data_IF_756106426524
#
_entry.id   IF_756106426524
#
_cell.length_a   1.000
_cell.length_b   1.000
_cell.length_c   1.000
_cell.angle_alpha   90.00
_cell.angle_beta   90.00
_cell.angle_gamma   90.00
#
_symmetry.space_group_name_H-M   'P 1'
#
loop_
_entity.id
_entity.type
_entity.pdbx_description
1 polymer ?
#
# COMPACT_ATOMS: atom_id res chain seq x y z
N UNK A 1 -56.70 -15.88 -26.42
CA UNK A 1 -56.02 -17.26 -26.41
C UNK A 1 -54.71 -16.62 -26.19
N UNK A 2 -54.49 -17.24 -24.76
CA UNK A 2 -53.04 -17.38 -23.57
C UNK A 2 -52.11 -17.55 -24.61
N UNK A 3 -51.63 -18.39 -25.60
CA UNK A 3 -50.47 -18.85 -25.87
C UNK A 3 -49.31 -18.60 -25.90
N UNK A 4 -48.84 -17.46 -25.46
CA UNK A 4 -47.21 -17.44 -24.62
C UNK A 4 -47.46 -15.77 -24.20
N UNK A 5 -47.58 -15.53 -22.62
CA UNK A 5 -47.17 -14.37 -22.52
C UNK A 5 -46.06 -14.07 -21.43
N UNK A 6 -45.18 -15.05 -21.91
CA UNK A 6 -44.07 -14.81 -21.49
C UNK A 6 -43.02 -15.69 -22.63
N UNK A 7 -41.91 -14.84 -23.35
CA UNK A 7 -41.42 -14.93 -24.58
C UNK A 7 -40.55 -16.30 -23.74
N UNK A 8 -40.32 -17.14 -24.40
CA UNK A 8 -39.24 -18.23 -24.15
C UNK A 8 -37.80 -17.51 -24.36
N UNK A 9 -37.22 -16.80 -23.48
CA UNK A 9 -35.99 -16.79 -23.77
C UNK A 9 -34.80 -17.69 -24.74
N UNK A 10 -34.84 -17.89 -25.89
CA UNK A 10 -34.40 -18.76 -26.67
C UNK A 10 -32.92 -19.42 -25.79
N UNK A 11 -32.30 -20.25 -25.53
CA UNK A 11 -31.10 -20.79 -24.54
C UNK A 11 -30.16 -19.83 -25.01
N UNK A 12 -29.75 -18.96 -24.03
CA UNK A 12 -28.49 -17.91 -23.85
C UNK A 12 -27.49 -18.48 -24.99
N UNK A 13 -26.93 -17.82 -25.68
CA UNK A 13 -25.83 -18.12 -27.23
C UNK A 13 -24.75 -17.68 -26.06
N UNK A 14 -24.50 -17.32 -25.32
CA UNK A 14 -23.20 -16.96 -24.12
C UNK A 14 -23.32 -18.37 -23.06
N UNK A 15 -21.76 -18.69 -23.35
CA UNK A 15 -21.67 -19.74 -22.59
C UNK A 15 -21.47 -19.55 -20.97
N UNK A 16 -22.13 -20.19 -20.38
CA UNK A 16 -22.24 -19.86 -18.66
C UNK A 16 -20.94 -19.28 -18.06
N UNK A 17 -21.04 -18.86 -17.09
CA UNK A 17 -19.48 -18.85 -15.85
C UNK A 17 -19.88 -19.68 -14.95
N UNK A 18 -18.55 -20.59 -14.50
CA UNK A 18 -18.90 -21.53 -13.85
C UNK A 18 -17.30 -21.19 -12.54
N UNK A 19 -17.99 -21.41 -11.30
CA UNK A 19 -16.95 -21.25 -9.84
C UNK A 19 -16.65 -22.99 -9.72
N UNK A 20 -15.86 -23.62 -9.41
CA UNK A 20 -15.66 -24.54 -8.81
C UNK A 20 -13.91 -24.73 -8.04
N UNK A 21 -13.90 -25.58 -6.98
CA UNK A 21 -12.70 -25.62 -6.21
C UNK A 21 -11.85 -26.55 -6.31
N UNK A 22 -10.99 -26.80 -6.57
CA UNK A 22 -9.97 -27.86 -6.54
C UNK A 22 -10.31 -28.30 -5.04
N UNK A 23 -10.82 -30.14 -5.47
CA UNK A 23 -11.14 -31.46 -4.41
C UNK A 23 -10.37 -31.45 -3.21
N UNK A 24 -9.07 -31.13 -3.51
CA UNK A 24 -8.03 -31.60 -2.39
C UNK A 24 -7.27 -30.04 -2.47
N UNK A 25 -7.76 -29.15 -1.39
CA UNK A 25 -7.00 -28.06 -1.26
C UNK A 25 -6.26 -27.94 0.11
N UNK A 26 -4.83 -27.90 0.44
CA UNK A 26 -4.27 -27.90 1.70
C UNK A 26 -4.45 -26.76 2.53
N UNK A 27 -4.06 -26.98 3.34
CA UNK A 27 -4.88 -25.91 4.80
C UNK A 27 -3.47 -25.06 4.46
N UNK A 28 -4.04 -23.35 4.39
CA UNK A 28 -2.85 -22.58 4.28
C UNK A 28 -2.27 -22.80 6.02
N UNK A 29 -1.24 -22.53 5.76
CA UNK A 29 -0.01 -22.18 6.64
C UNK A 29 1.41 -21.30 6.65
N UNK A 30 1.74 -20.68 7.81
CA UNK A 30 2.12 -19.60 8.12
C UNK A 30 3.84 -20.36 8.92
N UNK A 31 4.79 -20.41 8.32
CA UNK A 31 6.08 -20.31 9.33
C UNK A 31 6.88 -19.05 9.81
N UNK A 32 6.94 -19.00 11.10
CA UNK A 32 7.29 -17.08 11.80
C UNK A 32 8.47 -17.78 12.25
N UNK A 33 9.34 -16.85 12.49
CA UNK A 33 10.75 -17.00 12.96
C UNK A 33 10.39 -15.17 13.97
N UNK A 34 11.28 -15.07 14.79
CA UNK A 34 11.40 -13.67 15.38
C UNK A 34 12.55 -14.06 16.47
N UNK A 35 13.47 -12.36 16.31
CA UNK A 35 14.28 -12.59 17.03
C UNK A 35 14.25 -11.23 17.81
N UNK A 36 15.07 -10.77 18.98
CA UNK A 36 14.49 -9.44 19.93
C UNK A 36 15.59 -9.10 20.87
N UNK A 37 15.81 -7.94 20.80
CA UNK A 37 16.75 -7.49 21.82
C UNK A 37 16.42 -6.00 22.36
N UNK A 38 16.24 -6.37 23.79
CA UNK A 38 15.90 -5.24 24.03
C UNK A 38 16.60 -4.70 25.61
N UNK A 39 17.53 -2.96 25.15
CA UNK A 39 17.95 -2.83 26.10
C UNK A 39 18.14 -1.46 26.61
N UNK A 40 17.82 -0.90 28.22
CA UNK A 40 17.90 0.07 28.76
C UNK A 40 19.01 1.09 28.23
N UNK A 41 19.24 2.36 27.77
CA UNK A 41 20.35 2.76 27.54
C UNK A 41 20.61 3.61 28.71
N UNK A 42 19.69 4.44 29.08
CA UNK A 42 19.55 5.31 30.26
C UNK A 42 18.71 5.18 31.28
N UNK A 43 18.67 6.06 32.70
CA UNK A 43 16.97 6.05 33.07
C UNK A 43 16.13 6.58 32.00
N UNK A 44 14.84 5.45 31.83
CA UNK A 44 13.46 5.81 31.75
C UNK A 44 13.70 5.72 30.09
N UNK A 45 14.99 5.58 29.29
CA UNK A 45 14.83 5.26 27.90
C UNK A 45 14.99 3.28 27.48
N UNK A 46 14.50 3.54 26.31
CA UNK A 46 15.04 1.79 26.26
C UNK A 46 14.73 1.93 24.74
N UNK A 47 16.09 1.17 23.83
CA UNK A 47 15.93 0.53 22.74
C UNK A 47 15.50 -0.57 22.70
N UNK A 48 14.59 -1.07 21.60
CA UNK A 48 14.31 -2.41 21.07
C UNK A 48 14.73 -2.81 19.69
N UNK A 49 14.98 -3.50 19.19
CA UNK A 49 15.60 -4.05 18.32
C UNK A 49 14.96 -5.20 17.96
N UNK A 50 13.82 -5.60 17.01
CA UNK A 50 12.68 -6.76 16.50
C UNK A 50 12.87 -7.02 15.74
N UNK A 51 13.59 -8.30 15.08
CA UNK A 51 13.36 -9.10 12.87
C UNK A 51 12.38 -9.90 13.40
N UNK A 52 11.00 -9.92 12.50
CA UNK A 52 10.74 -10.95 11.96
C UNK A 52 10.44 -11.45 10.61
N UNK A 53 10.62 -12.68 10.07
CA UNK A 53 10.25 -13.91 9.19
C UNK A 53 9.43 -14.48 9.08
N UNK A 54 8.70 -14.03 8.04
CA UNK A 54 7.72 -15.44 7.85
C UNK A 54 7.74 -15.66 6.53
N UNK A 55 7.30 -17.15 5.80
CA UNK A 55 7.08 -17.99 4.88
C UNK A 55 6.07 -18.52 4.75
N UNK A 56 4.65 -17.77 4.47
CA UNK A 56 3.06 -18.33 3.88
C UNK A 56 3.56 -19.18 2.82
N UNK A 57 2.96 -20.49 3.06
CA UNK A 57 2.54 -21.79 2.05
C UNK A 57 1.02 -22.05 1.86
N UNK A 58 0.22 -22.41 0.83
CA UNK A 58 -1.00 -22.92 0.61
C UNK A 58 -2.16 -21.80 0.54
N UNK A 59 -1.56 -20.67 0.00
CA UNK A 59 -2.21 -19.46 0.04
C UNK A 59 -3.45 -19.43 -0.67
N UNK A 60 -4.46 -19.17 -0.69
CA UNK A 60 -5.27 -19.30 -1.88
C UNK A 60 -5.45 -18.19 -2.60
N UNK A 61 -5.61 -19.27 -4.53
CA UNK A 61 -5.64 -18.07 -5.66
C UNK A 61 -7.14 -18.30 -6.32
N UNK A 62 -6.87 -17.45 -6.86
CA UNK A 62 -8.43 -17.75 -7.80
C UNK A 62 -7.62 -17.64 -9.26
N UNK A 63 -8.23 -18.78 -10.05
CA UNK A 63 -7.49 -18.37 -11.89
C UNK A 63 -8.29 -19.19 -12.16
N UNK A 64 -8.37 -18.52 -13.98
CA UNK A 64 -9.19 -18.80 -14.85
C UNK A 64 -8.96 -20.03 -15.77
N UNK A 65 -8.72 -21.47 -15.41
CA UNK A 65 -8.49 -22.43 -16.11
C UNK A 65 -8.84 -22.86 -17.55
N UNK A 66 -9.84 -22.16 -17.96
CA UNK A 66 -10.70 -22.03 -19.19
C UNK A 66 -9.69 -20.81 -19.87
N UNK A 67 -8.92 -20.36 -19.38
CA UNK A 67 -8.15 -19.38 -20.64
C UNK A 67 -7.36 -20.13 -21.33
N UNK A 68 -7.69 -20.26 -22.58
CA UNK A 68 -7.27 -20.38 -24.10
C UNK A 68 -5.15 -19.64 -23.42
N UNK A 69 -4.45 -20.52 -24.51
CA UNK A 69 -2.93 -20.41 -24.82
C UNK A 69 -3.16 -19.17 -25.51
N UNK A 70 -1.64 -18.54 -25.40
CA UNK A 70 -1.68 -17.05 -26.57
C UNK A 70 -1.62 -17.75 -27.95
N UNK A 71 -2.36 -16.88 -29.34
CA UNK A 71 -2.77 -17.36 -30.12
C UNK A 71 -3.44 -16.35 -31.18
N UNK A 72 -3.42 -16.67 -32.05
CA UNK A 72 -4.47 -16.02 -33.05
C UNK A 72 -6.04 -16.12 -33.09
N UNK A 73 -6.75 -15.44 -33.63
CA UNK A 73 -8.37 -15.70 -33.72
C UNK A 73 -9.53 -15.15 -32.55
N UNK A 74 -10.69 -15.82 -32.44
CA UNK A 74 -10.95 -15.53 -31.22
C UNK A 74 -11.07 -16.18 -29.97
N UNK A 75 -10.94 -15.97 -28.81
CA UNK A 75 -10.77 -16.16 -27.75
C UNK A 75 -11.65 -17.29 -27.46
N UNK A 76 -12.66 -17.24 -27.68
CA UNK A 76 -13.78 -18.17 -26.99
C UNK A 76 -13.25 -20.01 -27.95
N UNK A 77 -13.08 -19.90 -29.69
CA UNK A 77 -13.29 -20.75 -29.99
C UNK A 77 -12.10 -21.82 -29.94
N UNK A 78 -11.03 -20.98 -28.92
CA UNK A 78 -9.61 -21.46 -28.63
C UNK A 78 -9.04 -21.94 -27.07
N UNK A 79 -10.34 -21.82 -26.31
CA UNK A 79 -11.11 -22.12 -25.52
C UNK A 79 -10.54 -23.62 -25.12
N UNK A 80 -10.35 -24.35 -24.13
CA UNK A 80 -9.86 -25.86 -23.43
C UNK A 80 -11.62 -26.51 -23.33
N UNK A 81 -12.53 -25.56 -22.81
CA UNK A 81 -13.72 -26.06 -22.97
C UNK A 81 -14.47 -25.11 -23.44
N UNK A 82 -15.33 -25.25 -24.89
CA UNK A 82 -16.27 -23.99 -25.13
C UNK A 82 -17.60 -24.08 -24.94
N UNK A 83 -18.17 -25.06 -24.06
CA UNK A 83 -19.07 -24.80 -23.40
C UNK A 83 -19.30 -23.84 -22.38
N UNK A 84 -18.01 -23.32 -21.70
CA UNK A 84 -18.41 -22.24 -20.90
C UNK A 84 -17.11 -21.37 -21.30
N UNK A 85 -17.61 -20.07 -20.44
CA UNK A 85 -16.65 -18.95 -21.11
C UNK A 85 -15.61 -18.21 -19.89
N UNK A 86 -16.26 -18.49 -19.08
CA UNK A 86 -15.00 -18.64 -17.78
C UNK A 86 -15.46 -19.95 -16.75
N UNK A 87 -14.01 -20.21 -16.73
CA UNK A 87 -14.26 -21.08 -15.34
C UNK A 87 -13.12 -20.62 -14.17
N UNK A 88 -13.52 -20.35 -12.95
CA UNK A 88 -13.09 -19.80 -12.05
C UNK A 88 -12.78 -21.28 -11.02
N UNK A 89 -11.45 -21.40 -11.08
CA UNK A 89 -11.03 -22.53 -10.13
C UNK A 89 -10.48 -21.94 -8.62
N UNK A 90 -10.68 -22.19 -7.81
CA UNK A 90 -10.09 -21.82 -6.40
C UNK A 90 -8.69 -23.26 -6.06
N UNK A 91 -7.75 -22.42 -5.98
CA UNK A 91 -6.50 -23.60 -5.52
C UNK A 91 -5.74 -22.55 -4.03
N UNK A 92 -5.11 -23.18 -3.63
CA UNK A 92 -4.14 -23.21 -2.49
C UNK A 92 -2.95 -23.62 -2.94
N UNK A 93 -2.22 -22.88 -3.80
CA UNK A 93 -0.88 -23.22 -4.33
C UNK A 93 0.08 -21.89 -4.29
N UNK A 94 -0.56 -20.83 -3.50
CA UNK A 94 0.14 -19.38 -3.79
C UNK A 94 1.40 -19.55 -2.56
N UNK A 95 2.21 -18.30 -3.03
CA UNK A 95 3.44 -18.18 -1.17
C UNK A 95 3.63 -16.71 -1.35
N UNK A 96 3.86 -16.44 -0.01
CA UNK A 96 4.00 -15.41 0.36
C UNK A 96 5.33 -15.28 1.71
N UNK A 97 6.08 -14.18 1.21
CA UNK A 97 7.43 -13.89 1.90
C UNK A 97 7.21 -12.43 2.92
N UNK A 98 7.38 -12.47 4.01
CA UNK A 98 7.80 -11.46 4.98
C UNK A 98 9.85 -10.72 5.38
N UNK A 99 9.74 -10.18 5.32
CA UNK A 99 11.35 -10.26 6.16
C UNK A 99 11.07 -8.46 6.43
N UNK A 100 11.09 -8.23 7.95
CA UNK A 100 11.04 -7.31 8.36
C UNK A 100 11.86 -6.93 9.85
N UNK A 101 12.36 -6.05 9.71
CA UNK A 101 13.57 -5.63 11.43
C UNK A 101 12.57 -3.87 11.74
N UNK A 102 12.46 -4.03 12.75
CA UNK A 102 11.98 -2.88 13.45
C UNK A 102 12.48 -2.40 14.79
N UNK A 103 13.33 -0.70 15.00
CA UNK A 103 13.87 -0.09 16.09
C UNK A 103 12.83 0.77 16.69
N UNK A 104 12.68 0.25 17.74
CA UNK A 104 12.21 1.13 18.32
C UNK A 104 13.29 2.15 19.49
N UNK A 105 12.76 3.18 19.43
CA UNK A 105 13.28 4.06 21.24
C UNK A 105 12.20 4.79 21.49
N UNK A 106 12.38 4.38 23.02
CA UNK A 106 10.96 5.09 23.74
C UNK A 106 12.27 6.15 24.93
N UNK A 107 11.66 7.06 24.90
CA UNK A 107 12.00 7.62 26.79
C UNK A 107 10.33 8.50 27.24
N UNK A 108 10.31 7.26 28.84
CA UNK A 108 9.46 8.18 29.58
C UNK A 108 9.91 9.40 29.90
N UNK A 109 8.60 10.05 30.13
CA UNK A 109 8.73 11.52 30.61
C UNK A 109 9.83 11.88 31.31
N UNK A 110 10.85 13.08 31.13
CA UNK A 110 11.68 13.16 31.54
C UNK A 110 12.25 14.83 31.52
N UNK A 111 11.86 15.36 32.53
CA UNK A 111 12.41 17.08 32.57
C UNK A 111 11.76 17.59 31.21
N UNK A 112 9.78 17.33 31.01
CA UNK A 112 9.16 17.91 30.51
C UNK A 112 8.96 17.00 29.10
N UNK A 113 9.91 16.13 28.44
CA UNK A 113 10.26 15.69 27.25
C UNK A 113 9.79 13.95 27.38
N UNK A 114 9.01 13.86 26.40
CA UNK A 114 8.45 12.20 26.47
C UNK A 114 8.74 12.37 24.70
N UNK A 115 9.04 11.14 24.32
CA UNK A 115 9.93 10.53 22.65
C UNK A 115 9.36 8.97 22.77
N UNK A 116 8.58 8.91 21.69
CA UNK A 116 8.87 7.63 20.83
C UNK A 116 8.87 7.36 19.62
N UNK A 117 9.98 7.07 19.04
CA UNK A 117 10.51 6.95 17.40
C UNK A 117 10.16 5.12 17.27
N UNK A 118 9.60 4.69 16.01
CA UNK A 118 9.98 3.36 15.24
C UNK A 118 10.31 3.65 13.67
N UNK A 119 11.82 2.91 13.88
CA UNK A 119 11.75 2.68 12.16
C UNK A 119 11.69 1.25 11.98
N UNK A 120 11.37 0.86 10.59
CA UNK A 120 10.65 -0.13 9.90
C UNK A 120 11.31 -0.54 8.76
N UNK A 121 12.29 -1.29 8.72
CA UNK A 121 12.41 -1.65 7.31
C UNK A 121 11.61 -2.68 6.69
N UNK A 122 10.55 -3.13 5.64
CA UNK A 122 9.60 -4.02 5.39
C UNK A 122 10.24 -4.63 3.94
N UNK A 123 10.03 -5.90 3.69
CA UNK A 123 10.18 -6.71 2.34
C UNK A 123 9.33 -7.62 2.26
N UNK A 124 8.60 -7.43 1.80
CA UNK A 124 7.21 -8.25 1.45
C UNK A 124 6.78 -8.63 0.11
N UNK A 125 6.85 -10.21 -0.27
CA UNK A 125 7.02 -10.56 -1.65
C UNK A 125 5.49 -11.69 -1.34
N UNK A 126 4.88 -11.29 -2.69
CA UNK A 126 3.59 -12.23 -3.00
C UNK A 126 3.49 -12.40 -4.95
N UNK A 127 2.58 -12.94 -4.22
CA UNK A 127 2.31 -13.57 -6.44
C UNK A 127 1.34 -12.62 -6.64
N UNK A 128 0.03 -12.55 -5.83
CA UNK A 128 -0.96 -11.76 -6.31
C UNK A 128 -1.81 -11.35 -4.98
N UNK A 129 -2.37 -10.09 -5.24
CA UNK A 129 -3.43 -9.68 -4.08
C UNK A 129 -4.89 -10.03 -3.98
N UNK A 130 -5.13 -11.11 -2.87
CA UNK A 130 -6.12 -11.40 -2.48
C UNK A 130 -6.96 -12.36 -3.40
N UNK A 131 -7.13 -13.25 -3.83
CA UNK A 131 -7.82 -14.00 -4.50
C UNK A 131 -9.17 -13.49 -4.46
N UNK A 132 -9.99 -13.69 -3.92
CA UNK A 132 -11.10 -13.05 -4.24
C UNK A 132 -11.74 -11.13 -4.09
N UNK A 133 -10.47 -10.57 -3.74
CA UNK A 133 -10.13 -8.99 -4.17
C UNK A 133 -9.84 -8.93 -5.52
N UNK A 134 -9.65 -9.90 -6.72
CA UNK A 134 -9.61 -9.74 -8.00
C UNK A 134 -8.44 -10.02 -8.58
N UNK A 135 -7.37 -10.03 -7.63
CA UNK A 135 -6.00 -10.33 -7.74
C UNK A 135 -5.89 -11.58 -8.56
N UNK A 136 -5.12 -11.30 -10.34
CA UNK A 136 -4.86 -12.61 -10.90
C UNK A 136 -3.38 -12.32 -11.57
N UNK A 137 -3.31 -13.61 -11.59
CA UNK A 137 -1.55 -13.99 -12.38
C UNK A 137 -1.70 -13.06 -13.74
N UNK A 138 -0.69 -12.53 -14.32
CA UNK A 138 -0.67 -12.61 -15.54
C UNK A 138 -0.74 -13.59 -16.49
N UNK A 139 -0.20 -14.85 -16.39
CA UNK A 139 -0.36 -15.98 -16.68
C UNK A 139 -0.95 -16.88 -15.51
N UNK A 140 -2.20 -17.21 -15.71
CA UNK A 140 -2.97 -17.97 -14.76
C UNK A 140 -2.45 -19.60 -14.94
N UNK A 141 -1.36 -20.23 -15.67
CA UNK A 141 -0.89 -21.44 -15.45
C UNK A 141 0.36 -21.01 -15.34
N UNK A 142 1.28 -20.02 -15.56
CA UNK A 142 2.86 -19.76 -14.69
C UNK A 142 2.41 -18.29 -13.51
N UNK A 143 2.39 -18.46 -12.90
CA UNK A 143 1.75 -18.05 -11.46
C UNK A 143 2.57 -17.57 -10.80
N UNK A 144 3.77 -18.36 -11.07
CA UNK A 144 5.12 -18.10 -10.18
C UNK A 144 5.74 -17.19 -11.08
N UNK A 145 5.82 -16.63 -12.15
CA UNK A 145 6.33 -15.42 -12.88
C UNK A 145 5.58 -14.34 -12.55
N UNK A 146 4.51 -14.08 -11.70
CA UNK A 146 3.88 -12.89 -10.59
C UNK A 146 4.58 -12.88 -9.77
N UNK A 147 5.54 -13.62 -8.82
CA UNK A 147 6.12 -13.55 -7.74
C UNK A 147 6.88 -12.30 -7.82
N UNK A 148 7.02 -11.48 -6.93
CA UNK A 148 7.04 -10.25 -6.49
C UNK A 148 6.76 -9.13 -5.63
N UNK A 149 7.59 -7.85 -5.43
CA UNK A 149 7.21 -7.46 -4.06
C UNK A 149 5.49 -6.69 -4.32
N UNK A 150 5.55 -7.07 -3.12
CA UNK A 150 3.38 -7.16 -2.70
C UNK A 150 3.32 -5.36 -2.98
N UNK A 151 2.03 -5.25 -3.15
CA UNK A 151 0.99 -4.03 -3.16
C UNK A 151 1.68 -3.17 -2.21
N UNK A 152 1.79 -3.29 -1.10
CA UNK A 152 1.79 -2.92 0.42
C UNK A 152 3.28 -3.26 0.75
N UNK A 153 4.46 -3.44 0.13
CA UNK A 153 5.44 -3.42 0.45
C UNK A 153 6.04 -2.18 0.45
N UNK A 154 6.23 -1.09 1.58
CA UNK A 154 6.94 -0.34 2.46
C UNK A 154 8.28 -0.72 2.63
N UNK A 155 9.34 -0.31 1.95
CA UNK A 155 10.90 -0.59 2.11
C UNK A 155 11.13 0.06 3.71
N UNK A 156 10.82 1.25 3.45
CA UNK A 156 11.56 1.91 4.75
C UNK A 156 10.21 3.05 5.18
N UNK A 157 9.70 2.62 6.57
CA UNK A 157 8.87 3.37 6.84
C UNK A 157 9.75 3.94 8.64
N UNK A 158 9.39 5.52 9.27
CA UNK A 158 9.65 6.04 10.15
C UNK A 158 8.75 6.99 11.02
N UNK A 159 8.32 6.28 12.01
CA UNK A 159 7.44 7.10 12.67
C UNK A 159 7.46 7.33 14.09
N UNK A 160 6.68 8.31 14.24
CA UNK A 160 7.42 8.77 15.73
C UNK A 160 6.72 10.10 16.73
N UNK A 161 6.74 10.35 17.58
CA UNK A 161 5.92 10.96 18.53
C UNK A 161 6.90 11.74 19.49
N UNK A 162 6.42 13.27 19.45
CA UNK A 162 7.09 13.70 20.55
C UNK A 162 6.71 14.48 21.62
N UNK A 163 6.33 14.51 22.81
CA UNK A 163 5.80 15.53 23.76
C UNK A 163 6.50 16.36 24.59
N UNK A 164 6.60 17.09 24.62
CA UNK A 164 7.33 18.66 25.21
C UNK A 164 6.52 19.35 26.45
N UNK A 165 6.70 19.35 27.20
CA UNK A 165 6.06 19.83 28.27
C UNK A 165 7.03 21.06 28.49
N UNK A 166 7.07 22.15 28.42
CA UNK A 166 7.71 23.78 28.82
C UNK A 166 7.98 23.33 30.36
N UNK A 167 8.70 22.86 31.59
CA UNK A 167 8.56 22.46 32.68
C UNK A 167 9.24 23.75 33.81
N UNK A 168 8.92 25.23 33.54
CA UNK A 168 8.26 25.83 34.05
C UNK A 168 9.81 27.37 33.48
N UNK A 169 9.06 28.19 32.90
CA UNK A 169 9.47 29.61 33.42
C UNK A 169 8.77 30.26 35.11
N UNK A 170 10.20 30.25 35.44
CA UNK A 170 10.40 30.86 36.98
C UNK A 170 10.60 31.97 37.00
N UNK A 171 9.60 32.87 36.53
CA UNK A 171 9.40 34.46 36.93
C UNK A 171 8.44 34.55 38.07
N UNK A 172 8.97 35.86 38.85
CA UNK A 172 8.22 36.46 39.80
C UNK A 172 7.12 37.36 39.31
N UNK A 173 7.24 37.63 37.69
CA UNK A 173 5.83 38.67 36.89
C UNK A 173 4.51 38.02 36.26
N UNK A 174 3.46 37.97 37.35
CA UNK A 174 2.57 37.12 37.03
C UNK A 174 2.13 37.38 35.35
N UNK A 175 2.01 38.32 34.54
CA UNK A 175 1.73 38.13 33.82
C UNK A 175 2.88 37.35 32.36
N UNK A 176 4.12 37.29 32.57
CA UNK A 176 5.01 36.33 32.04
C UNK A 176 4.80 35.15 32.34
N UNK A 177 4.36 34.83 33.87
CA UNK A 177 3.77 33.45 33.69
C UNK A 177 2.81 33.01 33.33
N UNK A 178 1.58 33.83 32.98
CA UNK A 178 0.77 33.53 32.50
C UNK A 178 0.53 33.46 30.63
N UNK A 179 1.40 34.16 30.46
CA UNK A 179 1.76 33.69 28.91
C UNK A 179 2.33 32.50 28.74
N UNK A 180 3.49 32.37 29.42
CA UNK A 180 4.51 31.46 28.93
C UNK A 180 4.46 29.95 29.54
N UNK A 181 4.04 30.42 30.73
CA UNK A 181 3.70 28.96 31.77
C UNK A 181 3.16 27.84 31.08
N UNK A 182 3.09 26.69 31.13
CA UNK A 182 2.08 25.56 31.22
C UNK A 182 1.91 25.39 29.13
N UNK A 183 2.62 25.65 29.04
CA UNK A 183 2.52 25.03 27.11
C UNK A 183 3.21 23.29 27.09
N UNK A 184 2.33 22.86 26.33
CA UNK A 184 2.74 21.93 25.91
C UNK A 184 2.50 21.44 24.80
N UNK A 185 3.96 21.72 23.77
CA UNK A 185 3.82 21.20 22.53
C UNK A 185 4.22 19.60 21.93
N UNK A 186 3.33 18.95 20.85
CA UNK A 186 3.29 17.95 20.71
C UNK A 186 3.51 17.76 19.08
N UNK A 187 4.21 16.64 18.69
CA UNK A 187 4.65 16.51 17.30
C UNK A 187 4.61 14.99 17.12
N UNK A 188 3.24 14.22 15.97
CA UNK A 188 3.59 13.21 15.22
C UNK A 188 4.21 13.44 13.64
N UNK A 189 5.01 12.32 13.20
CA UNK A 189 5.82 12.59 12.21
C UNK A 189 5.79 11.13 11.60
N UNK A 190 5.47 11.18 10.49
CA UNK A 190 5.73 9.80 9.44
C UNK A 190 6.73 10.10 8.15
N UNK A 191 7.66 9.06 7.81
CA UNK A 191 8.17 9.58 6.43
C UNK A 191 8.75 8.09 6.30
N UNK A 192 8.29 7.69 5.04
CA UNK A 192 7.92 6.39 4.50
C UNK A 192 8.62 6.31 2.99
N UNK A 193 9.10 5.56 2.14
CA UNK A 193 9.30 5.15 0.99
C UNK A 193 7.76 4.96 0.33
N UNK A 194 7.68 5.14 -1.12
CA UNK A 194 6.70 5.13 -1.65
C UNK A 194 6.53 3.38 -2.27
N UNK A 195 4.43 3.58 -2.11
CA UNK A 195 4.45 1.57 -2.61
C UNK A 195 4.55 1.16 -3.61
N UNK A 196 5.49 0.07 -4.66
CA UNK A 196 5.69 -0.40 -5.60
C UNK A 196 4.26 -0.03 -6.14
N UNK A 197 4.24 -0.01 -7.42
CA UNK A 197 2.80 -0.19 -8.89
C UNK A 197 3.63 -0.93 -9.85
N UNK A 198 2.59 -1.72 -10.35
CA UNK A 198 2.19 -2.67 -11.72
C UNK A 198 2.98 -1.58 -12.71
N UNK A 199 3.39 -1.43 -13.68
CA UNK A 199 3.26 -1.12 -14.86
C UNK A 199 2.59 -2.61 -15.74
N UNK A 200 1.60 -1.64 -16.37
CA UNK A 200 0.41 -2.83 -17.02
C UNK A 200 0.54 -2.46 -18.38
N UNK A 201 0.38 -2.61 -19.56
CA UNK A 201 0.06 -2.67 -20.74
C UNK A 201 -1.55 -2.45 -21.32
N UNK A 202 -1.70 -1.30 -21.87
CA UNK A 202 -3.01 -1.26 -22.76
C UNK A 202 -3.70 -2.20 -23.35
N UNK A 203 -3.47 -3.27 -23.94
CA UNK A 203 -3.61 -4.27 -24.65
C UNK A 203 -3.22 -5.89 -24.06
N UNK A 204 -4.37 -6.64 -24.29
CA UNK A 204 -3.71 -7.97 -24.30
C UNK A 204 -3.05 -8.44 -25.48
N UNK A 205 -1.79 -8.50 -25.42
CA UNK A 205 -1.27 -8.69 -26.45
C UNK A 205 -0.94 -10.45 -26.53
N UNK A 206 -0.88 -11.26 -25.55
CA UNK A 206 -1.25 -12.66 -25.77
C UNK A 206 -3.00 -13.24 -26.32
N UNK A 207 -3.67 -12.08 -26.25
CA UNK A 207 -4.92 -12.34 -26.75
C UNK A 207 -5.61 -13.85 -26.00
N UNK A 208 -5.44 -13.69 -24.65
CA UNK A 208 -5.99 -14.97 -23.84
C UNK A 208 -7.47 -14.62 -23.24
N UNK A 209 -7.62 -12.99 -22.88
CA UNK A 209 -8.26 -12.43 -22.02
C UNK A 209 -8.41 -13.17 -20.44
N UNK A 210 -7.15 -13.01 -20.03
CA UNK A 210 -6.24 -14.21 -18.62
C UNK A 210 -7.37 -13.28 -17.67
N UNK A 211 -7.82 -12.46 -17.16
CA UNK A 211 -7.80 -11.50 -16.42
C UNK A 211 -7.13 -10.40 -15.64
N UNK A 212 -5.73 -11.29 -15.40
CA UNK A 212 -4.92 -10.59 -15.16
C UNK A 212 -4.25 -9.57 -15.76
N UNK A 213 -3.47 -8.75 -15.04
CA UNK A 213 -2.87 -7.27 -16.28
C UNK A 213 -2.05 -7.94 -16.86
N UNK A 214 -1.77 -7.90 -18.41
CA UNK A 214 -0.89 -7.90 -19.05
C UNK A 214 0.73 -6.73 -18.82
N UNK A 215 1.45 -7.47 -19.27
CA UNK A 215 2.52 -6.30 -18.83
C UNK A 215 3.31 -6.36 -20.18
N UNK A 216 3.90 -5.27 -20.30
CA UNK A 216 5.17 -5.17 -21.93
C UNK A 216 6.63 -5.85 -21.28
N UNK A 217 7.14 -5.86 -22.49
CA UNK A 217 8.53 -5.79 -22.00
C UNK A 217 9.32 -5.29 -22.02
N UNK A 218 10.22 -5.73 -21.15
CA UNK A 218 11.65 -4.37 -20.56
C UNK A 218 12.70 -4.71 -21.44
N UNK A 219 12.91 -3.78 -21.57
CA UNK A 219 14.30 -3.71 -22.97
C UNK A 219 15.89 -3.21 -22.09
N UNK A 220 15.40 -2.50 -21.23
CA UNK A 220 16.38 -2.42 -20.30
C UNK A 220 16.47 -1.90 -18.51
N UNK A 221 16.69 -2.21 -17.77
CA UNK A 221 16.56 -2.09 -16.11
C UNK A 221 15.73 -0.40 -15.93
N UNK A 222 14.29 -0.22 -15.69
CA UNK A 222 13.69 1.05 -16.07
C UNK A 222 13.69 1.66 -14.64
N UNK A 223 13.58 2.88 -14.89
CA UNK A 223 13.68 4.16 -13.64
C UNK A 223 12.71 4.83 -13.73
N UNK A 224 11.99 5.50 -12.21
CA UNK A 224 10.99 6.19 -12.08
C UNK A 224 11.67 7.12 -11.37
N UNK A 225 11.16 8.98 -11.58
CA UNK A 225 11.44 9.97 -10.55
C UNK A 225 10.09 10.50 -10.06
N UNK A 226 9.58 9.54 -9.81
CA UNK A 226 7.77 10.53 -9.64
C UNK A 226 7.59 11.17 -8.35
N UNK A 227 7.50 12.33 -8.21
CA UNK A 227 7.36 13.07 -6.94
C UNK A 227 8.60 13.81 -6.75
N UNK A 228 10.22 13.52 -7.24
CA UNK A 228 11.11 13.92 -7.31
C UNK A 228 11.72 15.18 -8.42
N UNK A 229 10.72 16.28 -8.18
CA UNK A 229 10.54 16.74 -9.16
C UNK A 229 9.73 17.27 -10.63
N UNK A 230 9.08 15.88 -10.14
CA UNK A 230 8.38 15.32 -12.09
C UNK A 230 7.29 15.29 -11.62
N UNK A 231 6.36 15.06 -12.30
CA UNK A 231 4.67 14.90 -11.87
C UNK A 231 4.10 14.12 -13.10
N UNK A 232 5.01 14.29 -14.40
CA UNK A 232 4.63 13.96 -15.62
C UNK A 232 5.82 13.67 -16.60
N UNK A 233 5.68 12.09 -17.24
CA UNK A 233 6.71 12.03 -17.89
C UNK A 233 8.16 11.30 -16.51
N UNK A 234 7.42 11.15 -15.60
CA UNK A 234 8.38 10.32 -14.87
C UNK A 234 8.44 9.12 -14.79
N UNK A 235 8.40 8.57 -15.33
CA UNK A 235 8.48 6.70 -15.72
C UNK A 235 9.22 6.81 -17.91
N UNK A 236 10.18 6.16 -16.73
CA UNK A 236 11.41 6.23 -18.00
C UNK A 236 10.72 4.91 -19.10
N UNK A 237 10.02 5.56 -20.06
CA UNK A 237 9.23 4.75 -21.35
C UNK A 237 10.34 3.88 -22.02
N UNK A 238 10.92 4.22 -22.48
CA UNK A 238 12.15 3.76 -22.90
C UNK A 238 12.71 2.49 -22.32
N UNK A 239 12.65 2.04 -21.69
CA UNK A 239 12.43 0.93 -20.81
C UNK A 239 11.97 0.09 -21.55
N UNK A 240 10.55 0.36 -21.85
CA UNK A 240 9.05 -0.88 -22.38
C UNK A 240 8.99 -0.50 -23.67
N UNK A 241 8.79 -1.97 -24.23
CA UNK A 241 8.27 -2.03 -25.31
C UNK A 241 6.97 -2.86 -25.73
N UNK A 242 5.85 -2.48 -26.41
CA UNK A 242 4.83 -3.62 -26.16
C UNK A 242 5.47 -4.75 -26.85
N UNK A 243 5.28 -6.12 -26.53
CA UNK A 243 5.06 -7.33 -27.35
C UNK A 243 4.63 -7.43 -28.66
N UNK A 244 5.00 -7.78 -29.28
CA UNK A 244 4.63 -7.66 -31.41
C UNK A 244 3.13 -8.48 -30.50
N UNK A 245 1.78 -7.61 -31.76
CA UNK A 245 0.43 -8.44 -31.77
C UNK A 245 0.59 -10.08 -32.28
N UNK A 246 1.65 -9.72 -32.62
CA UNK A 246 1.90 -11.37 -34.29
C UNK A 246 2.44 -12.14 -34.04
N UNK A 247 2.83 -12.39 -32.72
CA UNK A 247 2.98 -13.69 -31.80
C UNK A 247 2.68 -14.11 -30.62
N UNK A 248 1.78 -13.29 -30.09
CA UNK A 248 1.03 -14.20 -29.24
C UNK A 248 1.75 -14.30 -28.14
N UNK A 249 2.49 -13.04 -27.25
CA UNK A 249 3.06 -13.10 -26.07
C UNK A 249 2.66 -12.48 -25.02
N UNK A 250 2.78 -13.15 -23.84
CA UNK A 250 2.87 -12.27 -22.59
C UNK A 250 4.00 -11.80 -22.28
N UNK A 251 3.80 -10.13 -21.67
CA UNK A 251 5.19 -9.67 -21.54
C UNK A 251 5.99 -9.91 -20.57
N UNK A 252 7.39 -9.55 -20.40
CA UNK A 252 8.44 -10.30 -19.40
C UNK A 252 8.69 -9.39 -18.35
N UNK A 253 8.22 -8.09 -18.17
CA UNK A 253 8.36 -7.39 -17.43
C UNK A 253 7.95 -7.90 -16.15
N UNK A 254 8.79 -7.39 -14.76
CA UNK A 254 8.24 -8.28 -13.40
C UNK A 254 7.06 -6.99 -12.94
N UNK A 255 6.14 -7.86 -11.61
CA UNK A 255 5.58 -6.94 -11.01
C UNK A 255 6.22 -6.18 -9.95
N UNK A 256 5.66 -5.22 -9.85
CA UNK A 256 6.06 -4.03 -8.73
C UNK A 256 7.27 -3.52 -8.75
N UNK A 257 8.05 -3.65 -9.35
CA UNK A 257 9.47 -2.99 -10.32
C UNK A 257 9.81 -1.74 -9.67
N UNK A 258 9.03 -0.73 -10.35
CA UNK A 258 8.88 0.70 -9.60
C UNK A 258 8.45 0.74 -8.26
N UNK A 259 9.02 1.65 -7.74
CA UNK A 259 8.25 2.26 -6.47
C UNK A 259 7.74 3.97 -6.65
N UNK A 260 6.84 4.35 -6.22
CA UNK A 260 5.99 5.75 -6.06
C UNK A 260 6.79 6.97 -5.22
N UNK A 261 6.12 7.89 -5.39
CA UNK A 261 6.48 9.03 -4.46
C UNK A 261 6.43 8.58 -2.87
N UNK A 262 7.85 8.63 -2.40
CA UNK A 262 7.30 8.38 -0.81
C UNK A 262 6.54 9.68 -0.24
N UNK A 263 6.56 9.04 1.25
CA UNK A 263 5.53 10.01 2.13
C UNK A 263 5.98 10.62 3.06
N UNK A 264 6.06 11.99 3.44
CA UNK A 264 6.37 12.58 4.79
C UNK A 264 5.40 13.44 5.29
N UNK A 265 4.98 13.26 6.47
CA UNK A 265 4.07 14.53 7.15
C UNK A 265 4.43 14.35 8.61
N UNK A 266 4.11 15.63 9.19
CA UNK A 266 4.42 15.90 10.57
C UNK A 266 2.62 16.54 10.21
N UNK A 267 2.72 16.21 11.70
CA UNK A 267 1.35 16.85 12.47
C UNK A 267 1.57 17.42 14.20
N UNK A 268 1.00 18.49 14.59
CA UNK A 268 1.63 19.31 15.28
C UNK A 268 0.43 19.51 16.09
N UNK A 269 0.58 20.01 17.76
CA UNK A 269 0.02 20.47 18.17
C UNK A 269 0.13 21.18 19.52
N UNK A 270 -0.42 22.20 19.72
CA UNK A 270 -0.40 23.23 20.75
C UNK A 270 -1.04 23.36 22.16
N UNK A 271 -1.03 22.84 22.99
CA UNK A 271 -1.61 22.76 24.04
C UNK A 271 -1.61 23.97 25.64
N UNK A 272 -2.34 25.10 25.65
CA UNK A 272 -2.65 26.32 26.48
C UNK A 272 -3.52 25.99 28.07
N UNK A 273 -2.71 25.55 28.88
CA UNK A 273 -3.35 25.45 30.09
C UNK A 273 -3.46 26.96 31.26
N UNK A 274 -4.56 27.28 31.13
CA UNK A 274 -4.79 28.39 32.11
C UNK A 274 -6.01 28.20 33.10
N UNK A 275 -4.08 28.11 33.72
CA UNK A 275 -5.47 27.78 35.82
C UNK A 275 -6.11 29.44 35.81
N UNK A 276 -7.52 28.98 36.28
CA UNK A 276 -9.04 29.82 36.76
C UNK A 276 -8.70 29.29 38.03
N UNK A 277 -8.82 28.75 38.59
CA UNK A 277 -9.58 28.44 40.46
C UNK A 277 -8.59 27.11 40.29
N UNK A 278 -8.59 26.58 41.55
CA UNK A 278 -7.74 25.26 41.89
C UNK A 278 -8.03 23.95 41.29
N UNK A 279 -9.64 24.05 41.17
CA UNK A 279 -10.01 22.67 40.29
C UNK A 279 -10.81 23.33 39.00
N UNK A 280 -10.73 24.41 38.18
CA UNK A 280 -10.76 24.91 37.09
C UNK A 280 -9.59 25.00 36.61
N UNK A 281 -9.50 24.72 34.81
CA UNK A 281 -8.96 24.95 34.29
C UNK A 281 -9.35 25.30 32.70
N UNK A 282 -9.46 26.55 31.85
CA UNK A 282 -9.23 26.56 30.74
C UNK A 282 -8.08 25.72 29.99
N UNK A 283 -8.67 25.44 28.76
CA UNK A 283 -7.18 24.49 27.82
C UNK A 283 -8.15 24.91 26.58
N UNK A 284 -6.43 25.73 25.57
CA UNK A 284 -6.38 25.80 24.34
C UNK A 284 -6.03 25.01 23.98
N UNK A 285 -6.32 24.80 22.66
CA UNK A 285 -5.58 23.52 21.71
C UNK A 285 -5.59 24.09 20.22
N UNK A 286 -4.34 24.30 19.53
CA UNK A 286 -4.02 24.46 18.33
C UNK A 286 -3.78 23.22 17.78
N UNK A 287 -4.28 22.69 16.71
CA UNK A 287 -3.92 20.88 15.92
C UNK A 287 -3.80 21.69 14.22
N UNK A 288 -2.27 21.11 14.14
CA UNK A 288 -2.35 21.39 12.80
C UNK A 288 -1.72 20.43 11.95
N UNK A 289 -2.74 19.65 11.14
CA UNK A 289 -2.13 18.34 10.59
C UNK A 289 -2.19 18.74 8.90
N UNK A 290 -0.69 18.07 8.30
CA UNK A 290 0.18 18.07 7.61
C UNK A 290 0.62 19.73 7.76
N UNK A 291 1.23 19.96 9.17
CA UNK A 291 1.77 21.57 9.67
C UNK A 291 3.26 21.89 8.17
N UNK A 292 3.66 21.08 7.52
CA UNK A 292 4.52 21.63 6.52
C UNK A 292 3.91 21.66 5.53
N UNK A 293 2.83 21.62 4.82
CA UNK A 293 2.00 21.79 3.72
C UNK A 293 2.59 20.85 2.61
N UNK A 294 3.08 19.89 3.83
CA UNK A 294 4.32 19.31 1.94
C UNK A 294 3.37 18.45 1.44
N UNK A 295 3.53 18.18 0.07
CA UNK A 295 2.22 17.01 -0.87
C UNK A 295 2.92 16.32 -0.67
N UNK A 296 1.93 15.02 -0.48
CA UNK A 296 2.33 13.70 -0.16
C UNK A 296 1.62 13.23 -2.08
N UNK A 297 2.00 12.91 -3.01
CA UNK A 297 1.97 12.17 -4.13
C UNK A 297 1.53 10.94 -4.11
N UNK A 298 0.54 10.58 -5.06
CA UNK A 298 0.19 9.32 -5.00
C UNK A 298 0.88 8.29 -6.38
N UNK A 299 0.95 7.35 -6.47
CA UNK A 299 1.60 7.03 -7.28
C UNK A 299 1.17 7.19 -8.70
N UNK A 300 1.87 6.87 -9.69
CA UNK A 300 1.60 7.72 -11.17
C UNK A 300 0.44 6.39 -12.16
N UNK A 301 0.05 7.33 -12.93
CA UNK A 301 -0.68 6.09 -13.76
C UNK A 301 0.51 5.35 -14.91
N UNK A 302 0.20 3.96 -14.39
CA UNK A 302 1.06 3.16 -15.13
C UNK A 302 1.35 2.17 -16.04
N UNK A 303 -0.10 2.83 -16.93
CA UNK A 303 -0.26 1.77 -18.01
C UNK A 303 0.22 2.51 -18.83
N UNK A 304 1.09 1.77 -19.72
CA UNK A 304 1.77 1.65 -20.60
C UNK A 304 1.12 1.80 -21.98
N UNK A 305 1.20 2.58 -22.82
CA UNK A 305 0.59 2.91 -24.21
C UNK A 305 -0.42 3.85 -24.20
N UNK A 306 -1.10 4.61 -23.08
CA UNK A 306 -1.28 5.47 -22.90
C UNK A 306 -0.78 7.06 -22.87
N UNK A 307 -1.68 7.99 -22.98
CA UNK A 307 -1.17 9.71 -23.10
C UNK A 307 -0.42 9.76 -21.64
N UNK A 308 -1.79 9.21 -20.36
CA UNK A 308 -1.36 9.54 -19.04
C UNK A 308 0.13 8.94 -18.53
N UNK A 309 1.19 8.04 -19.03
CA UNK A 309 1.76 6.98 -18.69
C UNK A 309 3.06 7.93 -17.83
N UNK A 310 3.31 7.43 -16.94
CA UNK A 310 4.23 8.57 -15.99
C UNK A 310 3.82 9.98 -15.24
N UNK A 311 2.01 9.94 -14.99
CA UNK A 311 1.69 11.32 -14.94
C UNK A 311 1.29 10.78 -13.62
N UNK A 312 1.53 11.46 -12.46
CA UNK A 312 1.12 11.84 -11.03
C UNK A 312 0.33 12.81 -11.09
N UNK A 313 -1.48 12.45 -11.33
CA UNK A 313 -2.91 13.90 -11.01
C UNK A 313 -3.14 13.87 -9.22
N UNK A 314 -2.62 13.12 -8.66
CA UNK A 314 -3.33 13.00 -7.06
C UNK A 314 -2.35 13.03 -5.93
N UNK A 315 -2.74 13.12 -5.08
CA UNK A 315 -2.18 13.06 -3.55
C UNK A 315 -2.84 11.95 -3.10
N UNK A 316 -1.95 11.42 -2.11
CA UNK A 316 -2.14 10.40 -1.03
C UNK A 316 -2.44 10.89 0.57
N UNK A 317 -2.37 12.00 0.92
CA UNK A 317 -2.60 12.86 1.86
C UNK A 317 -3.89 13.72 1.58
N UNK A 318 -4.44 14.50 2.52
CA UNK A 318 -5.27 15.74 2.80
C UNK A 318 -3.88 17.16 2.99
N UNK A 319 -4.40 18.11 2.29
CA UNK A 319 -4.08 19.25 2.56
C UNK A 319 -3.89 19.66 3.93
N UNK A 320 -3.32 21.26 4.74
CA UNK A 320 -3.26 21.36 5.77
C UNK A 320 -4.51 21.84 6.11
N UNK A 321 -4.61 21.32 7.44
CA UNK A 321 -6.01 21.74 8.20
C UNK A 321 -5.76 21.93 9.39
N UNK A 322 -6.13 23.10 10.22
CA UNK A 322 -5.81 23.94 11.43
C UNK A 322 -7.24 23.93 12.06
N UNK A 323 -7.06 23.07 13.33
CA UNK A 323 -8.18 22.94 14.44
C UNK A 323 -8.03 23.35 15.63
N UNK A 324 -8.54 24.58 16.39
CA UNK A 324 -8.72 25.01 17.16
C UNK A 324 -9.77 24.85 18.06
N UNK A 325 -9.41 24.21 19.56
CA UNK A 325 -10.37 24.15 20.57
C UNK A 325 -10.02 24.54 21.91
N UNK A 326 -11.48 25.09 22.68
CA UNK A 326 -11.20 24.96 24.00
C UNK A 326 -12.23 24.04 25.12
N UNK A 327 -11.66 23.91 26.00
CA UNK A 327 -12.02 22.60 26.75
C UNK A 327 -12.08 23.27 28.26
N UNK A 328 -12.68 23.15 29.20
CA UNK A 328 -13.28 23.59 30.54
C UNK A 328 -12.59 21.98 30.80
N UNK A 329 -12.13 22.69 31.90
CA UNK A 329 -11.54 21.11 33.19
C UNK A 329 -12.04 21.38 34.61
N UNK A 330 -12.98 20.85 35.10
CA UNK A 330 -13.10 21.19 36.60
C UNK A 330 -12.88 19.36 37.17
#
# INVERSE_FOLDING_TARGET
TLANPTGSSGPSTTPPNVITDNPDLPTAYMNQWSFGIDRELWRGSGLELQYLGSHSMHLDRSYFNNTPPPGPGLVNSRRPNRLFNVIRTIQNDEIANYEGLSVVVRQRMSRGLLFRGSYTWSHTQDVTTDSNGGGAPMNPYDWRADYANANWDIRHRLTGGVVYEIPIFHTTNAFLRGAFGAWQMNALFIAQTGLPFNVASSIDTANTSAGGPARPNLVHAPSSNCGNGHLANCIDATAYALPPKDVYVYGNAGRNVLHGPGLFNIDYSLFKNFPIKERLKLQFRAEFFNFLNHPNFSNPASTFGTVSFGSVTSTSTENRDIQFGLKLLF
#
